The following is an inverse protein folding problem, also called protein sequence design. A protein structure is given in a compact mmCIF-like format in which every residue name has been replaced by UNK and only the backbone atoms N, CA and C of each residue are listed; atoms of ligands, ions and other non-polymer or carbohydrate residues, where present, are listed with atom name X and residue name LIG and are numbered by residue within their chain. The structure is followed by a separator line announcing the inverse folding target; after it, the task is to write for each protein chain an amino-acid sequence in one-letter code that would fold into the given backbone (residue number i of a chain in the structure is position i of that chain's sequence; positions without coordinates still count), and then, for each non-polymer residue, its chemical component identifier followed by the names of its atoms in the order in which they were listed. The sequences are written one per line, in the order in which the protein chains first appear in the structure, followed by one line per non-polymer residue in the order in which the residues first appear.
data_IF_991742622795
#
_entry.id   IF_991742622795
#
_cell.length_a   1.000
_cell.length_b   1.000
_cell.length_c   1.000
_cell.angle_alpha   90.00
_cell.angle_beta   90.00
_cell.angle_gamma   90.00
#
_symmetry.space_group_name_H-M   'P 1'
#
loop_
_entity.id
_entity.type
_entity.pdbx_description
1 polymer ?
#
# COMPACT_ATOMS: atom_id res chain seq x y z
N UNK A 1 5.04 -12.93 17.43
CA UNK A 1 6.23 -14.02 16.81
C UNK A 1 7.23 -13.05 15.86
N UNK A 2 6.72 -12.49 14.38
CA UNK A 2 7.26 -12.03 13.52
C UNK A 2 7.93 -10.73 14.29
N UNK A 3 7.44 -9.97 14.76
CA UNK A 3 7.99 -8.62 15.14
C UNK A 3 9.05 -8.39 16.15
N UNK A 4 8.72 -9.53 16.58
CA UNK A 4 9.85 -9.92 17.82
C UNK A 4 11.37 -10.41 17.22
N UNK A 5 10.86 -11.26 15.65
CA UNK A 5 12.04 -11.55 14.94
C UNK A 5 12.85 -10.53 14.76
N UNK A 6 12.02 -9.79 13.79
CA UNK A 6 12.55 -8.54 13.23
C UNK A 6 12.73 -7.69 14.32
N UNK A 7 13.09 -7.71 15.54
CA UNK A 7 13.39 -6.43 16.62
C UNK A 7 14.81 -6.87 16.99
N UNK A 8 14.75 -8.50 17.20
CA UNK A 8 16.14 -9.07 17.54
C UNK A 8 17.34 -8.96 16.37
N UNK A 9 16.75 -8.92 15.17
CA UNK A 9 17.54 -8.63 14.03
C UNK A 9 17.67 -7.20 13.75
N UNK A 10 17.55 -6.37 14.33
CA UNK A 10 17.95 -4.86 13.51
C UNK A 10 16.81 -4.20 12.57
N UNK A 11 15.92 -5.43 12.26
CA UNK A 11 14.80 -5.08 11.00
C UNK A 11 13.93 -4.26 11.13
N UNK A 12 13.59 -3.46 12.16
CA UNK A 12 12.34 -2.62 12.19
C UNK A 12 13.26 -0.99 12.13
N UNK A 13 12.34 -0.39 11.47
CA UNK A 13 10.95 -0.10 11.52
C UNK A 13 10.44 -1.11 10.30
N UNK A 14 9.03 -2.14 10.09
CA UNK A 14 8.86 -2.75 9.21
C UNK A 14 7.46 -2.05 8.44
N UNK A 15 7.61 -2.38 7.73
CA UNK A 15 5.98 -2.37 6.65
C UNK A 15 5.37 -4.05 6.31
N UNK A 16 4.37 -4.47 6.77
CA UNK A 16 3.87 -5.96 6.76
C UNK A 16 2.40 -6.17 6.07
N UNK A 17 2.85 -6.29 4.74
CA UNK A 17 2.18 -6.48 3.08
C UNK A 17 0.85 -7.49 3.74
N UNK A 18 -0.53 -7.16 3.80
CA UNK A 18 -1.45 -7.84 3.98
C UNK A 18 -2.47 -8.18 2.71
N UNK A 19 -3.07 -9.31 2.69
CA UNK A 19 -3.72 -8.98 1.48
C UNK A 19 -5.30 -7.96 1.63
N UNK A 20 -5.81 -8.44 3.34
CA UNK A 20 -7.10 -7.71 3.45
C UNK A 20 -6.90 -6.50 4.70
N UNK A 21 -8.18 -5.61 4.48
CA UNK A 21 -7.89 -4.46 5.26
C UNK A 21 -8.14 -5.43 7.21
N UNK A 22 -9.05 -5.93 7.55
CA UNK A 22 -9.53 -6.95 8.08
C UNK A 22 -8.37 -7.87 8.91
N UNK A 23 -7.64 -8.24 7.79
CA UNK A 23 -6.32 -8.70 8.35
C UNK A 23 -4.76 -7.63 8.73
N UNK A 24 -5.28 -6.74 8.35
CA UNK A 24 -4.64 -5.57 8.85
C UNK A 24 -4.75 -4.79 9.87
N UNK A 25 -5.85 -4.88 10.70
CA UNK A 25 -6.39 -4.18 11.79
C UNK A 25 -6.34 -5.59 13.05
N UNK A 26 -6.64 -6.85 12.23
CA UNK A 26 -5.92 -8.17 13.27
C UNK A 26 -4.50 -8.13 13.47
N UNK A 27 -4.00 -8.16 12.73
CA UNK A 27 -2.62 -8.38 13.18
C UNK A 27 -1.75 -7.05 13.69
N UNK A 28 -2.52 -5.76 13.74
CA UNK A 28 -1.87 -5.04 14.56
C UNK A 28 -2.25 -5.18 16.10
N UNK A 29 -3.91 -5.28 16.03
CA UNK A 29 -4.25 -5.68 17.45
C UNK A 29 -3.58 -6.91 18.26
N UNK A 30 -3.08 -7.49 17.67
CA UNK A 30 -2.54 -9.01 17.79
C UNK A 30 -1.48 -8.98 18.70
N UNK A 31 -0.59 -7.64 17.75
CA UNK A 31 0.87 -7.62 18.30
C UNK A 31 0.78 -6.39 19.24
N UNK A 32 -0.41 -5.27 19.36
CA UNK A 32 -0.36 -4.97 20.35
C UNK A 32 -0.66 -5.37 21.64
N UNK A 33 -1.29 -6.57 21.68
CA UNK A 33 -1.74 -6.76 22.75
C UNK A 33 -0.74 -8.38 23.18
N UNK A 34 0.70 -8.45 22.05
CA UNK A 34 1.58 -9.22 22.47
C UNK A 34 2.46 -8.85 23.57
N UNK A 35 2.07 -9.21 25.05
CA UNK A 35 3.42 -8.99 25.80
C UNK A 35 4.87 -9.31 26.39
N UNK A 36 5.11 -9.79 24.86
CA UNK A 36 7.20 -9.91 24.74
C UNK A 36 6.79 -8.66 23.73
N UNK A 37 5.98 -7.98 23.44
CA UNK A 37 6.97 -6.21 22.72
C UNK A 37 7.47 -5.60 24.03
N UNK A 38 8.45 -5.03 23.84
CA UNK A 38 8.93 -3.98 24.53
C UNK A 38 8.36 -2.91 24.95
N UNK A 39 7.54 -2.41 25.76
CA UNK A 39 6.98 -0.99 25.16
C UNK A 39 8.25 0.17 25.74
N UNK A 40 7.90 0.88 24.85
CA UNK A 40 9.33 2.22 25.19
C UNK A 40 8.15 3.75 25.76
N UNK A 41 8.03 3.40 27.03
CA UNK A 41 7.48 3.99 28.14
C UNK A 41 7.58 5.86 27.14
N UNK A 42 8.94 5.98 26.96
CA UNK A 42 9.14 7.87 26.47
C UNK A 42 8.57 8.09 25.02
N UNK A 43 8.76 6.98 24.56
CA UNK A 43 8.07 7.10 23.03
C UNK A 43 6.30 6.71 23.00
N UNK A 44 5.64 5.87 24.04
CA UNK A 44 4.04 6.47 24.85
C UNK A 44 3.79 7.37 24.93
N UNK A 45 4.99 7.87 25.43
CA UNK A 45 4.37 9.79 25.98
C UNK A 45 4.27 10.40 24.84
N UNK A 46 5.09 10.23 24.16
CA UNK A 46 4.99 11.01 22.74
C UNK A 46 4.20 10.59 21.86
N UNK A 47 3.74 9.71 21.79
CA UNK A 47 2.70 9.00 21.10
C UNK A 47 1.32 9.82 21.27
N UNK A 48 1.15 10.10 23.05
CA UNK A 48 -0.10 10.58 23.41
C UNK A 48 -0.31 11.95 23.19
N UNK A 49 0.70 12.55 23.44
CA UNK A 49 0.98 14.10 23.05
C UNK A 49 0.35 13.90 21.76
N UNK A 50 1.04 13.64 20.96
CA UNK A 50 1.25 13.76 19.24
C UNK A 50 -0.43 13.74 18.96
N UNK A 51 -1.21 12.60 19.83
CA UNK A 51 -2.35 12.21 19.49
C UNK A 51 -3.54 13.27 19.99
N UNK A 52 -3.37 13.70 21.35
CA UNK A 52 -4.08 14.44 21.61
C UNK A 52 -4.35 16.35 20.89
N UNK A 53 -2.67 16.39 20.55
CA UNK A 53 -2.30 17.56 19.81
C UNK A 53 -3.21 17.65 18.15
N UNK A 54 -2.90 16.28 17.21
CA UNK A 54 -3.31 16.06 16.60
C UNK A 54 -5.19 16.22 16.11
N UNK A 55 -5.93 15.62 17.54
CA UNK A 55 -6.96 15.20 17.80
C UNK A 55 -8.03 16.50 18.09
N UNK A 56 -6.98 17.87 18.89
CA UNK A 56 -7.23 19.01 18.95
C UNK A 56 -8.27 19.12 17.51
N UNK A 57 -7.70 19.36 16.40
CA UNK A 57 -7.85 19.87 15.11
C UNK A 57 -8.27 19.01 14.58
N UNK A 58 -8.48 17.71 14.64
CA UNK A 58 -9.13 16.47 14.10
C UNK A 58 -10.10 15.73 14.89
N UNK A 59 -11.33 15.79 15.79
CA UNK A 59 -11.69 15.55 16.63
C UNK A 59 -12.38 14.10 16.23
N UNK A 60 -12.54 13.33 14.99
CA UNK A 60 -12.71 12.27 14.59
C UNK A 60 -12.24 11.54 15.08
N UNK A 61 -10.79 11.66 15.23
CA UNK A 61 -10.25 10.54 15.37
C UNK A 61 -10.16 10.12 16.88
N UNK A 62 -10.83 10.70 17.93
CA UNK A 62 -10.52 10.85 19.35
C UNK A 62 -11.12 9.16 19.68
N UNK A 63 -12.48 9.39 19.01
CA UNK A 63 -13.22 8.07 18.96
C UNK A 63 -12.61 6.65 18.21
N UNK A 64 -11.70 6.93 18.15
CA UNK A 64 -11.20 5.76 16.84
C UNK A 64 -10.90 4.45 17.46
N UNK A 65 -11.56 3.36 17.04
CA UNK A 65 -10.98 1.75 17.59
C UNK A 65 -9.77 1.48 17.79
N UNK A 66 -8.69 2.17 17.11
CA UNK A 66 -7.16 1.40 16.89
C UNK A 66 -6.59 2.39 17.64
N UNK A 67 -6.52 3.38 18.70
CA UNK A 67 -6.32 4.69 19.19
C UNK A 67 -5.53 3.49 20.49
N UNK A 68 -5.76 2.55 21.45
CA UNK A 68 -5.00 1.74 22.24
C UNK A 68 -4.04 1.24 21.12
N UNK A 69 -4.04 0.63 20.30
CA UNK A 69 -3.10 0.17 19.21
C UNK A 69 -2.11 0.63 18.72
N UNK A 70 -2.41 2.07 18.48
CA UNK A 70 -1.51 3.31 17.59
C UNK A 70 -0.37 3.62 19.39
N UNK A 71 -1.19 3.86 20.64
CA UNK A 71 -0.18 4.49 21.36
C UNK A 71 0.72 3.85 22.14
N UNK A 72 -0.28 2.95 22.64
CA UNK A 72 0.58 1.04 23.28
C UNK A 72 1.23 0.61 22.89
N UNK A 73 1.13 0.50 21.72
CA UNK A 73 1.20 -1.05 20.94
C UNK A 73 2.45 -0.35 19.81
N UNK A 74 2.75 1.11 19.66
CA UNK A 74 3.32 1.30 18.76
C UNK A 74 3.39 0.54 17.22
N UNK A 75 2.49 0.48 16.75
CA UNK A 75 2.12 -0.51 15.80
C UNK A 75 0.50 0.23 15.04
N UNK A 76 0.24 -0.21 13.94
CA UNK A 76 -0.88 0.58 13.55
C UNK A 76 -1.28 0.04 11.63
N UNK A 77 -2.65 -0.07 11.92
CA UNK A 77 -3.19 -0.63 10.73
C UNK A 77 -3.27 0.31 9.68
N UNK A 78 -2.78 0.12 8.05
CA UNK A 78 -2.86 1.53 7.58
C UNK A 78 -3.86 0.84 6.32
N UNK A 79 -5.02 1.45 5.55
CA UNK A 79 -5.17 0.85 4.61
C UNK A 79 -6.61 2.09 3.98
N UNK A 80 -7.20 1.80 3.18
CA UNK A 80 -8.42 2.98 2.72
C UNK A 80 -9.62 2.93 3.34
N UNK A 81 -9.59 2.14 3.94
CA UNK A 81 -11.38 2.17 4.82
C UNK A 81 -10.44 2.94 6.30
N UNK A 82 -9.51 3.43 6.66
CA UNK A 82 -9.38 4.23 7.76
C UNK A 82 -9.50 5.83 7.29
N UNK A 83 -10.20 6.76 8.01
CA UNK A 83 -10.46 7.80 7.27
C UNK A 83 -9.40 8.23 7.20
N UNK A 84 -9.73 10.04 6.53
CA UNK A 84 -8.14 10.40 6.22
C UNK A 84 -7.04 11.06 7.53
N UNK A 85 -7.66 11.57 8.33
CA UNK A 85 -7.40 12.24 9.63
C UNK A 85 -6.14 11.21 10.12
N UNK A 86 -6.73 9.77 10.28
CA UNK A 86 -5.84 8.79 10.69
C UNK A 86 -4.74 7.91 10.28
N UNK A 87 -5.04 8.39 9.04
CA UNK A 87 -3.79 7.88 7.87
C UNK A 87 -3.06 8.76 8.00
N UNK A 88 -3.48 10.22 8.20
CA UNK A 88 -2.27 11.02 8.31
C UNK A 88 -0.83 11.11 9.41
N UNK A 89 -2.33 11.24 10.60
CA UNK A 89 -1.60 10.99 11.92
C UNK A 89 -0.48 9.38 12.21
N UNK A 90 -1.02 8.19 11.22
CA UNK A 90 -0.08 6.86 10.77
C UNK A 90 1.13 7.45 10.27
N UNK A 91 1.27 8.13 9.83
CA UNK A 91 2.24 8.60 8.60
C UNK A 91 3.24 9.84 9.38
N UNK A 92 2.84 10.37 10.02
CA UNK A 92 3.37 11.49 10.39
C UNK A 92 4.17 10.92 11.84
N UNK A 93 3.49 9.70 12.56
CA UNK A 93 4.41 9.13 13.74
C UNK A 93 5.09 7.90 13.44
N UNK A 94 4.68 7.42 12.17
CA UNK A 94 5.96 6.63 11.14
C UNK A 94 7.35 7.54 11.06
N UNK A 95 7.02 8.89 10.10
CA UNK A 95 8.22 9.81 10.37
C UNK A 95 8.89 10.09 11.26
N UNK A 96 8.17 10.33 12.53
CA UNK A 96 8.60 10.34 13.46
C UNK A 96 9.59 9.22 14.13
N UNK A 97 9.76 8.17 13.64
CA UNK A 97 10.53 6.83 14.21
C UNK A 97 9.86 6.22 15.60
N UNK A 98 8.21 6.39 15.63
CA UNK A 98 7.68 6.90 16.96
C UNK A 98 7.06 4.93 17.07
N UNK A 99 7.11 4.77 15.34
CA UNK A 99 6.23 3.03 15.02
C UNK A 99 6.96 2.28 14.86
N UNK A 100 7.35 0.96 15.46
CA UNK A 100 8.24 -0.27 15.08
C UNK A 100 7.25 -1.01 13.74
N UNK A 101 5.82 -0.88 13.76
CA UNK A 101 5.63 -1.86 12.46
C UNK A 101 4.50 -1.12 11.75
N UNK A 102 4.31 -0.81 10.48
CA UNK A 102 2.56 -0.63 9.86
C UNK A 102 2.60 -1.77 9.07
N UNK A 103 1.08 -2.75 9.53
CA UNK A 103 -0.10 -3.04 8.52
C UNK A 103 -0.60 -2.85 7.74
N UNK A 104 0.28 -3.18 6.25
CA UNK A 104 -0.86 -2.38 5.15
C UNK A 104 -1.47 -3.29 4.20
N UNK A 105 -2.32 -2.73 3.33
CA UNK A 105 -3.18 -4.08 2.40
C UNK A 105 -1.89 -3.39 0.99
N UNK A 106 -1.32 -4.04 -0.09
CA UNK A 106 -0.54 -4.09 -1.11
C UNK A 106 -0.69 -2.66 -1.48
N UNK A 107 -2.02 -2.29 -1.94
CA UNK A 107 -2.83 -0.71 -2.72
C UNK A 107 -1.74 0.18 -1.91
N UNK A 108 -1.88 0.08 -0.96
CA UNK A 108 -1.37 1.72 -0.01
C UNK A 108 0.46 1.46 -0.63
N UNK A 109 1.59 0.84 -1.24
CA UNK A 109 2.48 0.97 -1.56
C UNK A 109 2.39 1.85 -2.35
N UNK A 110 1.44 1.96 -3.32
CA UNK A 110 1.66 3.10 -4.43
C UNK A 110 1.42 4.25 -4.26
N UNK A 111 1.01 4.85 -2.89
CA UNK A 111 0.23 6.05 -2.37
C UNK A 111 1.05 6.05 -0.69
N UNK A 112 1.85 5.87 -0.43
CA UNK A 112 2.74 6.40 1.15
C UNK A 112 3.73 6.74 1.01
N UNK A 113 4.26 7.97 1.63
CA UNK A 113 4.99 8.74 1.75
C UNK A 113 6.31 8.18 2.93
N UNK A 114 5.95 7.53 3.73
CA UNK A 114 6.95 6.86 4.92
C UNK A 114 7.93 5.51 3.97
N UNK A 115 9.08 5.45 4.11
CA UNK A 115 10.36 4.16 3.71
C UNK A 115 9.87 3.40 5.06
N UNK A 116 10.13 2.22 5.57
CA UNK A 116 10.51 1.53 6.20
C UNK A 116 11.66 1.03 5.91
N UNK A 117 12.84 0.46 7.26
CA UNK A 117 14.16 -0.40 7.07
C UNK A 117 14.00 -1.60 6.49
N UNK A 118 12.68 -2.08 6.46
CA UNK A 118 12.56 -3.77 6.14
C UNK A 118 10.93 -3.75 5.40
N UNK A 119 10.50 -4.45 4.76
CA UNK A 119 8.99 -4.93 4.16
C UNK A 119 8.91 -6.05 4.31
N UNK A 120 7.58 -6.98 4.70
CA UNK A 120 7.57 -8.09 4.59
C UNK A 120 6.50 -8.61 3.86
N UNK A 121 6.43 -9.37 3.57
CA UNK A 121 5.72 -9.91 2.29
C UNK A 121 5.01 -11.15 2.99
N UNK A 122 3.74 -11.17 3.03
CA UNK A 122 2.92 -12.45 4.11
C UNK A 122 2.20 -13.56 2.93
N UNK A 123 1.95 -12.99 1.55
CA UNK A 123 1.02 -14.04 0.62
C UNK A 123 1.83 -13.68 -0.85
N UNK A 124 1.64 -14.28 -1.82
CA UNK A 124 2.12 -14.31 -3.07
C UNK A 124 0.88 -13.57 -4.31
N UNK A 125 -0.55 -13.94 -3.56
CA UNK A 125 -1.73 -13.56 -3.81
C UNK A 125 -2.31 -12.08 -3.32
N UNK A 126 -3.02 -11.29 -4.38
CA UNK A 126 -3.58 -10.03 -4.00
C UNK A 126 -5.35 -10.11 -4.05
N UNK A 127 -5.92 -9.43 -2.93
CA UNK A 127 -7.26 -9.18 -3.43
C UNK A 127 -7.47 -7.99 -4.17
N UNK A 128 -7.91 -8.19 -5.51
CA UNK A 128 -8.77 -7.22 -6.35
C UNK A 128 -9.95 -7.09 -6.29
N UNK A 129 -10.51 -6.47 -7.09
CA UNK A 129 -12.32 -6.23 -7.41
C UNK A 129 -12.62 -7.43 -7.69
N UNK A 130 -12.45 -8.16 -8.61
CA UNK A 130 -12.67 -9.44 -9.71
C UNK A 130 -12.20 -10.48 -8.02
N UNK A 131 -11.70 -10.32 -6.74
CA UNK A 131 -11.62 -11.77 -6.54
C UNK A 131 -10.14 -11.51 -5.89
N UNK A 132 -9.65 -12.81 -6.26
CA UNK A 132 -8.03 -13.36 -5.78
C UNK A 132 -7.47 -12.99 -6.80
N UNK A 133 -6.34 -12.65 -6.84
CA UNK A 133 -5.42 -12.92 -7.93
C UNK A 133 -3.86 -13.41 -7.45
N UNK A 134 -3.16 -13.44 -8.64
CA UNK A 134 -1.84 -13.52 -8.51
C UNK A 134 -1.24 -12.03 -8.22
N UNK A 135 -0.56 -11.25 -7.58
CA UNK A 135 0.35 -10.51 -7.18
C UNK A 135 0.90 -10.04 -8.36
N UNK A 136 1.05 -8.78 -8.91
CA UNK A 136 1.86 -8.22 -9.97
C UNK A 136 3.17 -7.84 -10.06
N UNK A 137 3.79 -7.79 -10.66
CA UNK A 137 5.77 -7.59 -10.81
C UNK A 137 5.33 -6.10 -9.96
N UNK A 138 4.28 -5.35 -11.26
CA UNK A 138 4.45 -3.41 -10.41
C UNK A 138 4.42 -3.86 -9.07
N UNK A 139 3.29 -4.29 -8.72
CA UNK A 139 2.67 -3.97 -6.90
C UNK A 139 4.27 -4.72 -6.23
N UNK A 140 4.63 -6.02 -6.79
CA UNK A 140 5.86 -6.37 -5.66
C UNK A 140 6.79 -5.31 -5.54
N UNK A 141 7.09 -5.01 -6.73
CA UNK A 141 8.50 -3.70 -7.07
C UNK A 141 7.99 -2.70 -6.13
N UNK A 142 6.86 -2.47 -6.20
CA UNK A 142 6.04 -0.96 -5.37
C UNK A 142 5.62 -1.53 -3.78
N UNK A 143 5.87 -2.82 -3.32
CA UNK A 143 5.94 -3.32 -2.34
C UNK A 143 7.70 -3.03 -1.84
N UNK A 144 8.31 -3.85 -1.99
CA UNK A 144 9.57 -3.46 -2.31
C UNK A 144 10.14 -2.81 -2.67
N UNK A 145 10.04 -1.27 -3.24
CA UNK A 145 10.68 -0.10 -2.98
C UNK A 145 10.47 0.51 -1.90
N UNK A 146 9.62 0.34 -0.70
CA UNK A 146 9.24 0.88 0.24
C UNK A 146 10.14 0.55 1.61
N UNK A 147 11.33 -0.72 0.89
CA UNK A 147 12.33 -1.22 2.07
C UNK A 147 13.95 0.12 2.01
N UNK A 148 14.34 0.16 2.78
CA UNK A 148 15.32 1.07 3.31
C UNK A 148 15.53 2.47 3.23
N UNK A 149 16.06 3.35 4.10
CA UNK A 149 15.16 4.65 4.61
C UNK A 149 16.31 5.40 3.78
N UNK A 150 16.35 6.18 2.93
CA UNK A 150 17.47 7.14 2.76
C UNK A 150 18.12 8.34 3.55
N UNK A 151 19.63 8.05 3.93
CA UNK A 151 20.26 9.00 4.67
C UNK A 151 20.49 7.74 5.97
N UNK A 152 19.75 7.01 6.23
CA UNK A 152 19.66 6.08 7.79
C UNK A 152 19.65 4.39 7.40
N UNK A 153 19.83 4.07 6.45
CA UNK A 153 19.64 2.38 6.06
C UNK A 153 20.39 2.16 4.83
N UNK A 154 21.38 1.09 5.44
CA UNK A 154 22.65 1.32 4.19
C UNK A 154 22.35 0.47 2.75
N UNK A 155 21.03 -0.54 3.33
CA UNK A 155 20.39 -1.76 2.57
C UNK A 155 18.90 -2.06 3.22
N UNK A 156 18.15 -2.17 2.39
CA UNK A 156 16.70 -2.33 2.37
C UNK A 156 16.55 -3.87 2.45
N UNK A 157 15.67 -4.24 3.85
CA UNK A 157 15.34 -5.57 3.14
C UNK A 157 13.85 -6.03 2.90
N UNK A 158 13.96 -7.36 2.26
CA UNK A 158 12.71 -8.08 1.92
C UNK A 158 12.41 -9.07 2.43
N UNK A 159 11.71 -9.45 3.00
CA UNK A 159 11.58 -10.68 4.09
C UNK A 159 9.96 -11.13 3.79
N UNK A 160 10.26 -12.70 2.98
CA UNK A 160 9.05 -13.52 3.33
C UNK A 160 8.30 -14.13 4.24
N UNK A 161 7.49 -13.61 4.80
CA UNK A 161 6.70 -14.53 6.07
C UNK A 161 6.10 -15.84 5.62
N UNK A 162 6.41 -16.75 6.65
CA UNK A 162 5.72 -18.10 5.84
C UNK A 162 4.39 -17.63 6.33
N UNK A 163 3.51 -18.88 5.73
CA UNK A 163 1.99 -18.68 5.68
C UNK A 163 1.86 -19.61 4.54
N UNK A 164 0.30 -20.20 4.64
CA UNK A 164 -0.39 -21.49 4.23
C UNK A 164 -0.66 -20.98 2.19
N UNK A 165 -0.67 -19.15 2.52
CA UNK A 165 -0.82 -18.49 0.80
C UNK A 165 0.44 -17.64 0.33
N UNK A 166 1.44 -18.62 0.83
CA UNK A 166 2.70 -17.91 0.56
C UNK A 166 3.14 -19.28 -0.58
N UNK A 167 4.12 -18.18 -1.35
CA UNK A 167 4.70 -19.04 -2.45
C UNK A 167 5.76 -18.29 -2.75
N UNK A 168 7.39 -18.93 -2.12
CA UNK A 168 8.47 -18.21 -2.25
C UNK A 168 8.94 -18.27 -3.75
N UNK A 169 9.15 -19.68 -4.28
CA UNK A 169 9.28 -19.58 -5.68
C UNK A 169 8.70 -18.71 -6.83
N UNK A 170 7.20 -18.32 -6.57
CA UNK A 170 6.38 -17.44 -7.57
C UNK A 170 6.79 -15.86 -7.22
N UNK A 171 7.09 -15.96 -5.43
CA UNK A 171 7.84 -14.37 -5.80
C UNK A 171 9.18 -13.90 -6.33
N UNK A 172 9.91 -15.13 -6.35
CA UNK A 172 11.06 -15.34 -6.38
C UNK A 172 11.01 -14.93 -7.98
N UNK A 173 10.08 -15.61 -9.19
CA UNK A 173 9.64 -15.17 -10.37
C UNK A 173 9.35 -13.72 -10.61
N UNK A 174 8.30 -13.21 -9.96
CA UNK A 174 7.95 -12.03 -10.06
C UNK A 174 9.17 -10.91 -9.84
N UNK A 175 9.69 -10.71 -8.81
CA UNK A 175 11.31 -10.29 -8.87
C UNK A 175 11.77 -10.33 -9.98
N UNK A 176 11.80 -11.41 -10.53
CA UNK A 176 12.72 -11.12 -12.25
C UNK A 176 12.18 -10.56 -13.06
N UNK A 177 11.05 -10.48 -12.91
CA UNK A 177 10.26 -10.19 -14.48
C UNK A 177 9.92 -8.68 -14.50
N UNK A 178 9.98 -7.88 -15.53
CA UNK A 178 10.21 -6.52 -15.82
C UNK A 178 8.66 -6.32 -15.18
N UNK A 179 8.25 -4.64 -15.18
CA UNK A 179 7.13 -4.05 -14.53
C UNK A 179 6.06 -4.60 -15.37
N UNK A 180 4.54 -5.05 -15.16
CA UNK A 180 3.56 -5.06 -15.53
C UNK A 180 3.47 -3.77 -16.97
N UNK A 181 3.19 -4.53 -18.11
CA UNK A 181 2.95 -2.64 -18.85
C UNK A 181 1.49 -2.11 -18.84
N UNK A 182 1.71 -1.01 -18.92
CA UNK A 182 0.70 0.15 -19.04
C UNK A 182 -0.16 -0.36 -19.50
N UNK A 183 -1.33 -0.32 -19.55
CA UNK A 183 -2.82 -0.61 -19.96
C UNK A 183 -3.73 0.70 -19.63
N UNK A 184 -4.40 1.30 -21.11
CA UNK A 184 -5.18 2.02 -20.98
C UNK A 184 -6.58 1.52 -20.11
N UNK A 185 -6.82 2.30 -19.07
CA UNK A 185 -8.21 2.49 -18.54
C UNK A 185 -9.30 3.07 -18.96
N UNK A 186 -8.87 4.17 -20.29
CA UNK A 186 -9.90 4.86 -20.61
C UNK A 186 -11.40 4.15 -21.30
N UNK A 187 -12.53 4.53 -20.43
CA UNK A 187 -13.87 3.75 -21.27
C UNK A 187 -14.53 5.30 -21.87
N UNK A 188 -15.13 5.31 -22.78
CA UNK A 188 -16.36 5.97 -23.17
C UNK A 188 -17.70 5.65 -22.39
N UNK A 189 -17.93 6.51 -21.89
CA UNK A 189 -19.29 6.18 -20.40
C UNK A 189 -20.01 7.13 -21.30
N UNK A 190 -21.48 7.38 -21.39
CA UNK A 190 -22.29 8.58 -21.79
C UNK A 190 -21.88 9.56 -21.11
N UNK A 191 -21.63 9.69 -19.78
CA UNK A 191 -20.93 11.09 -18.84
C UNK A 191 -19.71 11.92 -19.50
N UNK A 192 -19.02 10.90 -20.09
CA UNK A 192 -17.65 11.45 -20.61
C UNK A 192 -17.85 11.83 -22.28
N UNK A 193 -19.10 10.85 -22.89
CA UNK A 193 -19.02 11.81 -23.90
C UNK A 193 -19.69 13.22 -24.06
N UNK A 194 -20.71 12.73 -22.98
CA UNK A 194 -21.66 14.50 -22.67
C UNK A 194 -20.75 15.48 -22.74
N UNK A 195 -20.07 15.08 -21.75
CA UNK A 195 -18.86 16.27 -20.94
C UNK A 195 -18.28 16.35 -22.21
N UNK A 196 -17.60 15.71 -22.78
CA UNK A 196 -16.70 16.02 -24.38
C UNK A 196 -17.26 17.12 -25.19
N UNK A 197 -18.63 16.27 -26.10
CA UNK A 197 -19.93 17.16 -26.73
C UNK A 197 -19.46 18.43 -25.94
N UNK A 198 -20.18 18.89 -24.23
CA UNK A 198 -20.77 19.81 -24.06
C UNK A 198 -18.90 20.84 -24.02
N UNK A 199 -18.22 20.32 -24.03
CA UNK A 199 -16.60 21.42 -23.86
C UNK A 199 -16.54 21.43 -25.68
N UNK A 200 -16.13 20.39 -26.73
CA UNK A 200 -15.83 20.52 -27.74
C UNK A 200 -17.07 20.82 -28.84
N UNK A 201 -18.04 21.10 -28.75
CA UNK A 201 -19.63 21.32 -29.32
C UNK A 201 -19.65 20.66 -30.65
N UNK A 202 -18.76 19.67 -31.05
CA UNK A 202 -18.67 19.26 -32.24
C UNK A 202 -18.25 17.29 -31.76
N UNK A 203 -18.99 16.94 -32.54
CA UNK A 203 -18.58 15.13 -32.51
C UNK A 203 -17.24 14.86 -33.39
N UNK A 204 -17.10 15.43 -34.61
CA UNK A 204 -15.56 15.59 -34.93
C UNK A 204 -14.21 15.86 -34.26
N UNK A 205 -14.53 16.86 -33.10
CA UNK A 205 -13.63 17.22 -32.09
C UNK A 205 -13.40 15.97 -30.97
N UNK A 206 -14.64 15.66 -30.80
CA UNK A 206 -14.84 14.47 -29.42
C UNK A 206 -14.02 13.10 -30.36
N UNK A 207 -14.10 13.01 -31.50
CA UNK A 207 -13.66 11.92 -32.26
C UNK A 207 -12.11 11.94 -32.10
N UNK A 208 -11.83 13.22 -32.68
CA UNK A 208 -9.92 13.29 -32.22
C UNK A 208 -9.33 13.18 -31.96
N UNK A 209 -10.18 13.36 -30.12
CA UNK A 209 -9.99 13.27 -29.21
C UNK A 209 -9.48 11.88 -28.48
N UNK A 210 -10.42 11.17 -29.07
CA UNK A 210 -10.94 9.53 -28.76
C UNK A 210 -9.37 8.40 -29.17
N UNK A 211 -9.38 9.38 -30.59
CA UNK A 211 -8.75 8.86 -31.26
C UNK A 211 -6.83 8.99 -30.64
N UNK A 212 -6.60 10.03 -30.44
CA UNK A 212 -5.43 10.36 -29.53
C UNK A 212 -5.45 9.58 -27.95
N UNK A 213 -7.02 8.91 -27.70
CA UNK A 213 -6.66 8.79 -26.50
C UNK A 213 -5.30 7.45 -26.67
N UNK A 214 -4.75 6.90 -25.42
CA UNK A 214 -4.24 5.84 -24.95
C UNK A 214 -4.67 4.30 -25.44
N UNK A 215 -5.99 4.24 -24.92
CA UNK A 215 -6.51 3.03 -25.84
C UNK A 215 -6.82 2.85 -27.00
N UNK A 216 -7.13 4.04 -27.56
CA UNK A 216 -7.14 3.60 -29.16
C UNK A 216 -5.58 2.94 -29.83
N UNK A 217 -4.69 4.08 -29.42
CA UNK A 217 -3.62 3.53 -29.74
C UNK A 217 -2.87 2.05 -29.34
N UNK A 218 -3.13 1.70 -28.54
CA UNK A 218 -3.58 0.18 -27.72
C UNK A 218 -3.72 -0.85 -28.85
N UNK A 219 -5.43 -0.30 -29.04
CA UNK A 219 -6.22 -1.59 -29.93
C UNK A 219 -5.98 -1.58 -31.78
N UNK A 220 -5.15 -0.38 -31.88
CA UNK A 220 -4.41 -0.39 -33.12
C UNK A 220 -3.15 -1.04 -33.70
N UNK A 221 -2.52 -1.03 -32.20
CA UNK A 221 -1.29 -1.90 -31.97
C UNK A 221 -1.23 -3.08 -32.47
N UNK A 222 -2.80 -3.75 -31.38
CA UNK A 222 -2.54 -4.87 -31.28
C UNK A 222 -3.52 -5.40 -32.90
N UNK A 223 -4.32 -4.72 -33.86
CA UNK A 223 -4.49 -4.58 -34.84
C UNK A 223 -3.72 -5.46 -35.69
N UNK A 224 -2.85 -4.32 -36.02
CA UNK A 224 -1.73 -4.35 -36.73
C UNK A 224 -0.70 -5.08 -36.08
N UNK A 225 -0.40 -6.05 -34.99
CA UNK A 225 0.18 -7.37 -34.61
C UNK A 225 -0.47 -8.28 -35.18
N UNK A 226 -1.50 -8.70 -35.26
CA UNK A 226 -2.32 -9.61 -35.36
C UNK A 226 -2.79 -10.02 -36.97
N UNK A 227 -2.80 -8.40 -38.00
CA UNK A 227 -2.55 -8.95 -39.24
C UNK A 227 -1.34 -9.23 -39.87
N UNK A 228 -0.10 -8.85 -39.32
CA UNK A 228 1.14 -9.65 -39.81
C UNK A 228 1.48 -10.66 -39.13
N UNK A 229 0.91 -11.69 -38.27
CA UNK A 229 0.48 -13.34 -37.52
C UNK A 229 -0.64 -13.62 -38.94
N UNK A 230 -1.44 -13.27 -39.94
CA UNK A 230 -2.13 -13.95 -40.64
C UNK A 230 -0.96 -14.14 -42.38
#
# INVERSE_FOLDING_TARGET
KLIKALRTNNLLPAIVFLPTRRKCDEAATEVALDKSQKTDSEKQLIREQIFEEFAAENPEIKRHKHRKVLIRGGVAAHHAGHIPAWKLLIEKMMSKGLLNAIFATSTVAAGVDFPARTVVITNADARGNDGWRTLRASELQQMTGRAGRRGKDNVGFAVLAPGQFQNPKKIAELLKSPPDELQSKFRSTYTSLLNLLDAFKSFGQVREIAEKSFAFRETAHQIDKLEKLR
#
